data_IF_890701052850
#
_entry.id   IF_890701052850
#
_cell.length_a   1.000
_cell.length_b   1.000
_cell.length_c   1.000
_cell.angle_alpha   90.00
_cell.angle_beta   90.00
_cell.angle_gamma   90.00
#
_symmetry.space_group_name_H-M   'P 1'
#
loop_
_entity.id
_entity.type
_entity.pdbx_description
1 polymer ?
#
# COMPACT_ATOMS: atom_id res chain seq x y z
N UNK A 1 12.16 -12.21 5.29
CA UNK A 1 11.41 -10.84 4.99
C UNK A 1 10.21 -10.43 4.30
N UNK A 2 9.31 -10.64 4.82
CA UNK A 2 7.95 -9.42 3.59
C UNK A 2 8.40 -8.43 2.88
N UNK A 3 8.23 -7.87 1.84
CA UNK A 3 8.11 -6.95 0.90
C UNK A 3 7.11 -5.83 1.11
N UNK A 4 7.07 -4.70 1.60
CA UNK A 4 6.15 -4.18 0.60
C UNK A 4 6.60 -2.71 0.07
N UNK A 5 5.73 -2.32 -0.91
CA UNK A 5 5.78 -1.00 -1.81
C UNK A 5 4.74 0.26 -0.97
N UNK A 6 5.11 1.22 -0.20
CA UNK A 6 4.50 2.20 -0.05
C UNK A 6 4.18 3.29 -1.27
N UNK A 7 2.52 3.47 -1.48
CA UNK A 7 2.96 4.36 -2.07
C UNK A 7 1.71 5.75 -1.41
N UNK A 8 2.22 7.08 -1.32
CA UNK A 8 1.44 8.03 -0.65
C UNK A 8 2.44 9.83 -1.28
N UNK A 9 1.10 10.62 -1.83
CA UNK A 9 2.08 11.63 -2.58
C UNK A 9 3.12 12.89 -1.17
N UNK A 10 2.45 12.59 -0.51
CA UNK A 10 3.29 12.94 0.97
C UNK A 10 4.65 12.98 1.27
N UNK A 11 5.60 13.38 1.53
CA UNK A 11 7.03 12.99 1.26
C UNK A 11 7.25 12.91 2.94
N UNK A 12 6.31 13.43 3.93
CA UNK A 12 7.06 13.38 5.16
C UNK A 12 5.87 12.16 5.67
N UNK A 13 4.81 11.92 4.58
CA UNK A 13 4.06 10.53 5.15
C UNK A 13 5.04 9.40 4.95
N UNK A 14 5.49 9.23 3.80
CA UNK A 14 6.49 8.48 3.16
C UNK A 14 7.23 7.98 3.93
N UNK A 15 8.16 8.74 4.01
CA UNK A 15 9.25 8.79 5.51
C UNK A 15 8.57 7.93 7.03
N UNK A 16 7.88 8.36 7.11
CA UNK A 16 7.12 8.25 8.43
C UNK A 16 7.00 6.50 8.64
N UNK A 17 6.10 6.67 7.44
CA UNK A 17 5.44 4.73 7.37
C UNK A 17 7.10 3.73 6.48
N UNK A 18 7.80 4.44 6.03
CA UNK A 18 8.67 3.71 5.55
C UNK A 18 9.86 2.99 7.13
N UNK A 19 10.06 4.61 7.84
CA UNK A 19 10.70 4.02 9.63
C UNK A 19 9.87 3.58 10.22
N UNK A 20 8.74 3.44 10.13
CA UNK A 20 7.61 2.16 11.07
C UNK A 20 7.44 1.58 10.29
N UNK A 21 7.54 0.76 9.31
CA UNK A 21 7.61 -0.53 8.99
C UNK A 21 8.90 -1.20 8.75
N UNK A 22 10.03 -0.36 8.61
CA UNK A 22 11.35 -1.29 8.68
C UNK A 22 11.08 -1.83 10.11
N UNK A 23 10.81 -0.93 11.31
CA UNK A 23 10.59 -1.28 12.35
C UNK A 23 10.17 -2.48 12.74
N UNK A 24 9.07 -2.41 12.28
CA UNK A 24 8.08 -4.17 12.27
C UNK A 24 9.17 -5.15 11.50
N UNK A 25 9.95 -5.18 11.30
CA UNK A 25 11.03 -6.16 10.20
C UNK A 25 10.72 -6.33 8.95
N UNK A 26 10.08 -5.54 8.24
CA UNK A 26 9.63 -5.46 6.92
C UNK A 26 10.83 -4.53 6.11
N UNK A 27 10.82 -5.33 4.84
CA UNK A 27 11.76 -4.20 3.48
C UNK A 27 10.82 -3.67 3.00
N UNK A 28 10.82 -2.14 2.50
CA UNK A 28 10.06 -1.49 2.40
C UNK A 28 10.66 -0.65 1.26
N UNK A 29 9.55 -0.02 0.15
CA UNK A 29 10.27 0.74 -0.41
C UNK A 29 8.84 1.74 -1.01
N UNK A 30 9.48 3.08 -1.05
CA UNK A 30 8.45 4.03 -1.22
C UNK A 30 8.07 4.62 -2.28
N UNK A 31 7.34 5.32 -2.88
CA UNK A 31 6.92 6.64 -4.03
C UNK A 31 5.44 7.47 -4.10
N UNK A 32 5.85 8.34 -5.28
CA UNK A 32 4.75 9.34 -4.70
C UNK A 32 3.94 8.98 -6.05
N UNK A 33 4.28 7.65 -7.01
CA UNK A 33 3.15 8.07 -8.12
C UNK A 33 2.93 6.29 -8.44
N UNK A 34 1.33 6.18 -8.84
CA UNK A 34 1.17 5.05 -9.36
C UNK A 34 2.18 4.03 -10.21
N UNK A 35 2.43 5.11 -11.33
CA UNK A 35 3.12 4.36 -12.23
C UNK A 35 4.47 3.89 -11.63
N UNK A 36 4.99 4.47 -10.79
CA UNK A 36 6.42 3.64 -10.03
C UNK A 36 6.22 2.31 -9.56
N UNK A 37 4.57 2.65 -8.53
CA UNK A 37 4.88 1.04 -7.68
C UNK A 37 4.36 0.55 -8.91
N UNK A 38 3.68 0.19 -10.24
CA UNK A 38 3.58 -0.73 -11.22
C UNK A 38 4.83 -1.10 -11.67
N UNK A 39 6.04 -0.40 -12.24
CA UNK A 39 7.59 -0.96 -12.86
C UNK A 39 7.93 -1.13 -11.13
N UNK A 40 8.05 -0.62 -9.96
CA UNK A 40 8.58 -1.26 -8.91
C UNK A 40 8.14 -2.94 -8.98
N UNK A 41 6.52 -3.26 -8.81
CA UNK A 41 6.40 -4.45 -8.97
C UNK A 41 7.10 -5.67 -9.38
N UNK A 42 7.12 -5.22 -10.63
CA UNK A 42 7.98 -6.15 -11.48
C UNK A 42 9.34 -6.69 -10.98
N UNK A 43 10.56 -5.77 -10.50
CA UNK A 43 11.44 -6.36 -9.42
C UNK A 43 11.42 -6.64 -8.42
N UNK A 44 11.02 -5.86 -7.39
CA UNK A 44 10.68 -5.87 -6.32
C UNK A 44 9.81 -6.94 -5.55
N UNK A 45 9.18 -7.59 -6.33
CA UNK A 45 8.23 -8.77 -6.17
C UNK A 45 7.75 -8.25 -4.41
N UNK A 46 7.05 -7.53 -4.45
CA UNK A 46 6.34 -7.18 -3.00
C UNK A 46 5.29 -8.08 -3.27
N UNK A 47 5.35 -8.42 -1.16
CA UNK A 47 4.05 -9.16 -0.92
C UNK A 47 3.00 -8.54 -0.90
N UNK A 48 3.43 -7.42 -0.10
CA UNK A 48 2.04 -6.18 -0.28
C UNK A 48 2.29 -4.78 -0.48
N UNK A 49 1.45 -4.51 -1.21
CA UNK A 49 1.47 -2.68 -1.68
C UNK A 49 0.19 -2.18 -0.76
N UNK A 50 0.65 -1.05 -0.34
CA UNK A 50 -0.13 0.02 0.57
C UNK A 50 0.06 1.30 -0.24
N UNK A 51 -1.79 1.53 -0.89
CA UNK A 51 -1.97 2.92 -1.93
C UNK A 51 -2.69 3.83 -1.12
N UNK A 52 -2.35 4.56 -1.31
CA UNK A 52 -3.10 6.03 -1.35
C UNK A 52 -3.95 6.07 -2.56
N UNK A 53 -5.35 6.49 -2.01
CA UNK A 53 -6.49 6.50 -3.55
C UNK A 53 -6.47 7.53 -4.26
N UNK A 54 -5.70 8.71 -3.86
CA UNK A 54 -5.58 9.91 -4.79
C UNK A 54 -4.03 9.88 -5.14
N UNK A 55 -3.24 9.44 -6.28
CA UNK A 55 -2.09 9.85 -6.38
C UNK A 55 -2.02 10.95 -7.51
N UNK A 56 -0.68 11.06 -7.96
CA UNK A 56 -0.70 12.44 -8.53
C UNK A 56 -1.68 12.02 -10.37
N UNK A 57 -0.47 10.86 -10.79
CA UNK A 57 -1.08 9.96 -12.44
C UNK A 57 -1.87 9.13 -11.97
N UNK A 58 -2.31 8.72 -11.18
CA UNK A 58 -3.59 7.43 -11.13
C UNK A 58 -4.22 7.32 -10.14
N UNK A 59 -5.56 7.05 -9.97
CA UNK A 59 -6.27 6.42 -8.45
C UNK A 59 -5.50 5.12 -7.97
N UNK A 60 -5.27 5.17 -6.89
CA UNK A 60 -5.02 3.97 -6.15
C UNK A 60 -5.82 2.75 -6.02
N UNK A 61 -7.12 2.96 -6.85
CA UNK A 61 -8.11 1.95 -7.03
C UNK A 61 -7.75 1.40 -8.38
N UNK A 62 -7.51 1.90 -8.72
CA UNK A 62 -6.98 1.74 -10.62
C UNK A 62 -5.71 0.74 -10.41
N UNK A 63 -4.77 1.85 -9.95
CA UNK A 63 -3.47 0.76 -9.80
C UNK A 63 -3.36 -0.37 -9.12
N UNK A 64 -4.37 -0.60 -7.59
CA UNK A 64 -4.30 -1.76 -7.52
C UNK A 64 -4.54 -2.94 -8.45
N UNK A 65 -5.59 -2.34 -8.63
CA UNK A 65 -6.47 -3.26 -10.00
C UNK A 65 -5.48 -3.92 -10.80
N UNK A 66 -4.85 -2.93 -11.20
CA UNK A 66 -3.46 -3.47 -11.99
C UNK A 66 -2.42 -4.16 -11.55
N UNK A 67 -1.95 -4.13 -10.28
CA UNK A 67 -0.98 -5.04 -9.77
C UNK A 67 -1.79 -6.52 -8.98
N UNK A 68 -3.27 -6.28 -9.06
CA UNK A 68 -3.87 -7.49 -8.47
C UNK A 68 -3.79 -8.57 -9.74
N UNK A 69 -3.89 -7.87 -11.05
CA UNK A 69 -3.87 -8.38 -12.06
C UNK A 69 -3.37 -8.84 -12.59
N UNK A 70 -1.42 -8.41 -12.65
CA UNK A 70 -0.19 -9.12 -12.29
C UNK A 70 0.00 -10.31 -11.67
N UNK A 71 -0.61 -9.83 -10.23
CA UNK A 71 0.04 -11.20 -9.19
C UNK A 71 -1.19 -11.05 -8.11
N UNK A 72 -2.07 -12.29 -8.49
CA UNK A 72 -3.02 -12.58 -7.39
C UNK A 72 -3.10 -12.27 -5.80
N UNK A 73 -1.36 -12.90 -5.29
CA UNK A 73 -1.10 -13.20 -4.39
C UNK A 73 -0.53 -11.43 -3.53
N UNK A 74 -0.31 -10.74 -4.42
CA UNK A 74 0.10 -9.64 -3.75
C UNK A 74 -1.22 -9.03 -3.24
N UNK A 75 -1.01 -8.62 -1.86
CA UNK A 75 -2.28 -8.35 -0.83
C UNK A 75 -2.19 -6.49 -1.16
N UNK A 76 -3.17 -6.28 -1.24
CA UNK A 76 -3.21 -4.61 -1.54
C UNK A 76 -4.42 -3.74 -0.70
N UNK A 77 -3.46 -3.11 0.41
CA UNK A 77 -4.07 -2.20 1.07
C UNK A 77 -4.35 -0.82 1.11
N UNK A 78 -5.30 -0.55 0.88
CA UNK A 78 -6.05 0.91 0.49
C UNK A 78 -5.92 1.94 1.76
N UNK A 79 -4.72 2.89 1.89
CA UNK A 79 -4.58 4.12 2.93
C UNK A 79 -5.35 5.61 2.08
N UNK A 80 -5.87 5.98 3.01
CA UNK A 80 -6.75 7.52 3.00
C UNK A 80 -7.55 7.91 4.04
N UNK A 81 -7.71 9.44 3.50
CA UNK A 81 -8.29 10.27 4.81
C UNK A 81 -9.49 9.34 4.94
N UNK A 82 -10.00 9.11 3.82
CA UNK A 82 -11.93 8.75 3.98
C UNK A 82 -12.40 6.96 3.39
N UNK A 83 -13.24 6.25 3.55
CA UNK A 83 -13.89 5.38 3.01
C UNK A 83 -13.82 5.33 1.71
N UNK A 84 -13.15 3.91 1.20
CA UNK A 84 -13.56 3.95 -0.56
C UNK A 84 -15.00 3.60 -0.27
N UNK A 85 -15.50 4.30 -1.48
CA UNK A 85 -17.33 4.16 -2.08
C UNK A 85 -18.25 3.10 -2.07
N UNK A 86 -17.41 2.02 -2.34
CA UNK A 86 -17.90 0.77 -2.56
C UNK A 86 -17.41 -0.35 -1.69
N UNK A 87 -17.74 -1.81 -2.49
CA UNK A 87 -16.87 -2.88 -1.86
C UNK A 87 -16.01 -2.66 -1.91
N UNK A 88 -14.45 -3.08 -1.28
CA UNK A 88 -13.16 -3.50 -1.88
C UNK A 88 -13.24 -4.48 -2.76
N UNK A 89 -13.99 -5.69 -2.63
CA UNK A 89 -13.56 -6.58 -3.56
C UNK A 89 -13.77 -6.03 -5.12
N UNK A 90 -14.43 -5.37 -5.04
CA UNK A 90 -14.51 -4.67 -7.05
C UNK A 90 -13.57 -3.83 -7.21
N UNK A 91 -12.22 -3.92 -6.38
CA UNK A 91 -11.14 -3.06 -7.02
C UNK A 91 -9.90 -3.84 -6.37
N UNK A 92 -10.34 -5.11 -6.34
CA UNK A 92 -9.28 -5.77 -5.94
C UNK A 92 -7.99 -5.47 -4.68
N UNK A 93 -8.64 -4.43 -3.85
CA UNK A 93 -8.48 -4.10 -1.92
C UNK A 93 -8.81 -5.33 -1.34
N UNK A 94 -7.32 -5.85 -0.40
CA UNK A 94 -7.86 -6.93 0.56
C UNK A 94 -8.25 -6.00 2.09
N UNK A 95 -7.76 -4.75 1.97
CA UNK A 95 -8.70 -4.00 3.22
C UNK A 95 -8.15 -2.56 2.96
N UNK A 96 -8.62 -1.83 3.96
CA UNK A 96 -8.33 -0.43 3.55
C UNK A 96 -7.94 -0.04 5.49
N UNK A 97 -7.33 1.47 5.15
CA UNK A 97 -6.89 2.34 6.71
C UNK A 97 -6.79 3.26 6.88
N UNK A 98 -7.74 3.84 7.03
CA UNK A 98 -8.09 5.26 7.42
C UNK A 98 -6.60 6.09 8.19
N UNK A 99 -6.20 7.29 6.94
CA UNK A 99 -4.90 7.86 7.18
C UNK A 99 -5.30 8.50 9.07
N UNK A 100 -4.09 8.11 9.67
CA UNK A 100 -4.17 9.38 11.33
C UNK A 100 -2.91 9.34 11.63
N UNK A 101 -3.04 10.16 12.47
CA UNK A 101 -1.33 10.09 12.93
C UNK A 101 -0.55 8.82 13.95
N UNK A 102 -1.72 8.23 14.11
CA UNK A 102 -1.52 6.70 15.17
C UNK A 102 -1.45 6.04 14.32
N UNK A 103 -0.37 5.27 13.62
CA UNK A 103 -0.16 4.24 12.73
C UNK A 103 -0.52 2.98 13.13
N UNK A 104 -0.69 2.40 14.60
CA UNK A 104 -1.57 1.13 15.17
C UNK A 104 -2.16 0.51 14.19
N UNK A 105 -3.36 1.40 13.24
CA UNK A 105 -4.45 0.43 12.54
C UNK A 105 -3.74 0.04 11.40
N UNK A 106 -2.59 0.86 10.41
CA UNK A 106 -2.19 0.68 9.76
C UNK A 106 -1.02 -1.05 9.63
N UNK A 107 -0.69 -0.40 11.33
CA UNK A 107 0.34 -1.71 11.66
C UNK A 107 -0.64 -2.80 12.08
N UNK A 108 -1.49 -2.71 12.60
CA UNK A 108 -2.09 -4.26 12.66
C UNK A 108 -2.91 -4.80 11.58
N UNK A 109 -3.01 -4.09 10.39
CA UNK A 109 -3.47 -4.56 9.02
C UNK A 109 -2.45 -5.38 8.02
N UNK A 110 -1.71 -4.38 8.40
CA UNK A 110 -0.24 -5.40 7.26
C UNK A 110 -0.07 -6.65 8.60
N UNK A 111 0.06 -6.63 9.82
CA UNK A 111 0.25 -7.82 10.56
C UNK A 111 -0.74 -9.02 9.94
N UNK A 112 -1.87 -8.29 9.65
CA UNK A 112 -3.14 -9.55 9.72
C UNK A 112 -2.43 -10.22 8.27
N UNK A 113 -2.10 -9.46 7.14
CA UNK A 113 -1.58 -10.23 6.43
C UNK A 113 0.07 -11.38 5.86
N UNK A 114 0.82 -10.23 6.94
CA UNK A 114 2.20 -10.67 6.46
C UNK A 114 2.75 -11.51 8.13
N UNK A 115 3.66 -11.95 7.88
CA UNK A 115 4.22 -12.42 9.18
C UNK A 115 5.13 -11.53 9.26
N UNK A 116 5.77 -11.32 10.20
CA UNK A 116 6.83 -9.94 9.94
C UNK A 116 7.95 -10.98 10.30
#
# INVERSE_FOLDING_TARGET
>A
MSRIIFADSEPHIQQLCLEELQDEGYEVKVTGRAEDVVRLAETFQPDMVILEMVLPDMSGLEAGRMIKGANRKTRIILYSYSPPPHDLSVWGADDFVIKSPNLDMLKAAVRRFLPA
#
